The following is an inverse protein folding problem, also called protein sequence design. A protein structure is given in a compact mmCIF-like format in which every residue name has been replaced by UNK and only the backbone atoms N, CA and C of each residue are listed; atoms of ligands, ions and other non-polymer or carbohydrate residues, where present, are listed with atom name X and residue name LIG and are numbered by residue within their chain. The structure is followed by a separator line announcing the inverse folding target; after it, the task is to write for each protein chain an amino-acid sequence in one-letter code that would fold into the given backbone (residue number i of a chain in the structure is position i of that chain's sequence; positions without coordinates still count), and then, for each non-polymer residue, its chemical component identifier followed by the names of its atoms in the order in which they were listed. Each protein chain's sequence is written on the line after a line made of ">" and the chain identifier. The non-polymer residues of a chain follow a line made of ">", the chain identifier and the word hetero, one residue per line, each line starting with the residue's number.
data_IF_677664946758
#
_entry.id   IF_677664946758
#
_cell.length_a   1.000
_cell.length_b   1.000
_cell.length_c   1.000
_cell.angle_alpha   90.00
_cell.angle_beta   90.00
_cell.angle_gamma   90.00
#
_symmetry.space_group_name_H-M   'P 1'
#
loop_
_entity.id
_entity.type
_entity.pdbx_description
1 polymer ?
#
# COMPACT_ATOMS: atom_id res chain seq x y z
N UNK A 1 -13.88 -7.61 5.04
CA UNK A 1 -13.20 -7.72 6.66
C UNK A 1 -12.58 -8.64 6.37
N UNK A 2 -12.50 -9.68 6.25
CA UNK A 2 -11.18 -11.07 5.80
C UNK A 2 -9.98 -10.71 5.36
N UNK A 3 -10.46 -10.39 3.81
CA UNK A 3 -9.66 -9.89 3.35
C UNK A 3 -8.43 -8.68 3.65
N UNK A 4 -8.61 -8.14 4.01
CA UNK A 4 -8.10 -6.84 4.69
C UNK A 4 -6.97 -7.47 5.70
N UNK A 5 -7.50 -8.35 6.79
CA UNK A 5 -6.70 -9.24 7.70
C UNK A 5 -5.80 -10.09 7.01
N UNK A 6 -6.24 -10.79 5.79
CA UNK A 6 -4.96 -11.60 5.31
C UNK A 6 -4.11 -11.26 5.02
N UNK A 7 -4.52 -9.58 3.92
CA UNK A 7 -3.54 -8.86 2.98
C UNK A 7 -2.40 -7.99 4.38
N UNK A 8 -2.79 -7.36 5.42
CA UNK A 8 -2.35 -6.94 6.31
C UNK A 8 -0.88 -7.58 6.86
N UNK A 9 -0.54 -8.76 6.86
CA UNK A 9 0.54 -9.08 7.30
C UNK A 9 1.33 -9.43 6.02
N UNK A 10 0.81 -9.25 4.77
CA UNK A 10 1.59 -9.31 3.62
C UNK A 10 2.40 -7.96 3.52
N UNK A 11 1.61 -6.81 3.52
CA UNK A 11 1.59 -5.81 3.62
C UNK A 11 2.79 -5.47 4.49
N UNK A 12 2.82 -5.89 5.37
CA UNK A 12 3.88 -5.39 6.83
C UNK A 12 5.32 -6.24 6.70
N UNK A 13 5.19 -7.63 5.87
CA UNK A 13 6.45 -8.02 5.08
C UNK A 13 7.08 -7.16 4.24
N UNK A 14 6.24 -6.58 3.51
CA UNK A 14 6.96 -6.15 2.30
C UNK A 14 7.70 -4.82 2.93
N UNK A 15 6.59 -4.25 3.97
CA UNK A 15 7.58 -2.84 4.13
C UNK A 15 8.31 -3.29 5.06
N UNK A 16 9.21 -4.03 5.90
CA UNK A 16 10.04 -4.68 6.68
C UNK A 16 10.97 -5.00 5.62
N UNK A 17 10.88 -5.85 5.22
CA UNK A 17 11.66 -6.66 3.37
C UNK A 17 12.43 -5.87 3.07
N UNK A 18 11.31 -4.70 2.83
CA UNK A 18 11.87 -3.11 2.10
C UNK A 18 13.14 -2.30 2.87
N UNK A 19 12.76 -2.48 4.19
CA UNK A 19 13.38 -1.34 5.26
C UNK A 19 14.87 -2.62 5.07
N UNK A 20 14.81 -3.30 5.74
CA UNK A 20 16.21 -4.37 5.91
C UNK A 20 17.04 -4.16 4.35
N UNK A 21 16.67 -4.77 3.11
CA UNK A 21 17.28 -4.89 2.50
C UNK A 21 17.68 -3.15 2.07
N UNK A 22 16.81 -2.38 2.59
CA UNK A 22 17.76 -0.81 2.37
C UNK A 22 18.87 -0.13 3.59
N UNK A 23 18.92 -1.06 4.27
CA UNK A 23 20.16 -1.13 5.33
C UNK A 23 20.87 -1.68 4.87
N UNK A 24 20.28 -2.74 4.49
CA UNK A 24 21.83 -3.93 3.87
C UNK A 24 22.27 -3.11 2.99
N UNK A 25 22.04 -2.21 1.86
CA UNK A 25 22.41 -1.92 0.65
C UNK A 25 23.34 -0.87 1.05
N UNK A 26 22.75 -0.14 1.99
CA UNK A 26 23.48 1.47 2.82
C UNK A 26 24.60 0.68 3.34
N UNK A 27 24.72 -0.40 4.11
CA UNK A 27 26.05 -1.00 4.74
C UNK A 27 26.99 -1.34 3.40
N UNK A 28 26.53 -1.75 2.29
CA UNK A 28 27.09 -2.34 1.41
C UNK A 28 28.35 -1.42 0.77
N UNK A 29 27.27 0.08 0.23
CA UNK A 29 27.97 0.86 -0.11
C UNK A 29 29.03 1.10 0.60
N UNK A 30 29.18 1.40 2.12
CA UNK A 30 30.02 1.99 3.04
C UNK A 30 30.80 1.09 2.69
N UNK A 31 30.66 -0.30 3.04
CA UNK A 31 31.89 -1.50 3.25
C UNK A 31 32.51 -1.42 1.66
N UNK A 32 31.73 -1.87 0.59
CA UNK A 32 32.30 -2.06 -0.57
C UNK A 32 33.58 -1.30 -1.29
N UNK A 33 34.68 -1.38 -1.77
CA UNK A 33 35.86 -0.81 -2.64
C UNK A 33 35.28 -0.04 -3.44
N UNK A 34 35.46 1.01 -4.04
CA UNK A 34 34.66 1.39 -5.15
C UNK A 34 35.17 1.01 -6.61
N UNK A 35 34.52 -0.07 -6.66
CA UNK A 35 34.24 -1.01 -7.69
C UNK A 35 32.92 -0.83 -8.54
N UNK A 36 33.15 -0.02 -9.73
CA UNK A 36 31.89 0.80 -10.95
C UNK A 36 31.04 -0.68 -10.83
N UNK A 37 31.21 -2.09 -10.72
CA UNK A 37 30.43 -3.17 -10.79
C UNK A 37 29.05 -2.95 -9.89
N UNK A 38 29.55 -3.17 -8.60
CA UNK A 38 29.07 -2.93 -7.29
C UNK A 38 27.48 -2.16 -7.17
N UNK A 39 28.44 -0.86 -7.65
CA UNK A 39 27.75 0.69 -7.71
C UNK A 39 26.17 0.00 -8.62
N UNK A 40 26.24 -0.14 -10.03
CA UNK A 40 25.31 -0.30 -10.84
C UNK A 40 24.49 -1.53 -10.34
N UNK A 41 25.00 -2.59 -9.46
CA UNK A 41 24.40 -3.38 -9.08
C UNK A 41 23.01 -3.27 -7.80
N UNK A 42 23.81 -1.95 -6.50
CA UNK A 42 23.32 -1.58 -5.89
C UNK A 42 22.46 -0.73 -6.56
N UNK A 43 22.43 0.03 -7.33
CA UNK A 43 21.23 1.25 -8.15
C UNK A 43 20.12 0.52 -8.66
N UNK A 44 20.20 -0.88 -9.20
CA UNK A 44 19.52 -1.96 -10.12
C UNK A 44 18.79 -2.45 -9.20
N UNK A 45 19.02 -2.90 -8.05
CA UNK A 45 18.57 -3.63 -6.70
C UNK A 45 17.73 -2.23 -5.71
N UNK A 46 18.06 -1.48 -5.75
CA UNK A 46 17.21 -0.36 -5.21
C UNK A 46 16.04 -0.32 -6.23
N UNK A 47 16.56 0.20 -7.82
CA UNK A 47 15.19 0.83 -8.42
C UNK A 47 14.29 -0.63 -8.50
N UNK A 48 15.06 -1.67 -8.54
CA UNK A 48 13.89 -3.50 -8.32
C UNK A 48 12.78 -3.07 -7.34
N UNK A 49 14.09 -2.71 -5.93
CA UNK A 49 12.76 -2.41 -4.62
C UNK A 49 11.68 -1.57 -4.73
N UNK A 50 11.97 -0.58 -5.28
CA UNK A 50 11.17 0.51 -5.49
C UNK A 50 9.93 0.37 -6.85
N UNK A 51 10.17 -0.44 -7.74
CA UNK A 51 9.09 -0.86 -8.38
C UNK A 51 8.39 -2.04 -7.60
N UNK A 52 9.02 -2.65 -6.75
CA UNK A 52 7.95 -4.18 -6.37
C UNK A 52 7.22 -3.19 -5.26
N UNK A 53 7.88 -2.55 -4.36
CA UNK A 53 6.96 -1.65 -3.37
C UNK A 53 5.61 -0.80 -4.24
N UNK A 54 6.55 -0.41 -5.66
CA UNK A 54 5.55 0.39 -6.00
C UNK A 54 3.97 0.01 -6.76
N UNK A 55 3.96 -1.37 -6.73
CA UNK A 55 3.31 -1.77 -7.68
C UNK A 55 2.09 -3.01 -6.55
N UNK A 56 3.00 -3.05 -5.06
CA UNK A 56 1.98 -3.65 -3.93
C UNK A 56 1.42 -1.93 -3.42
N UNK A 57 2.25 -0.74 -3.54
CA UNK A 57 1.26 0.01 -3.01
C UNK A 57 0.39 0.65 -3.95
N UNK A 58 -0.24 0.30 -5.39
CA UNK A 58 -0.96 1.45 -6.34
C UNK A 58 -1.74 0.06 -6.36
N UNK A 59 -1.67 -1.21 -6.33
CA UNK A 59 -2.73 -2.15 -6.26
C UNK A 59 -3.40 -1.98 -4.56
N UNK A 60 -3.06 -1.63 -4.22
CA UNK A 60 -3.28 -1.42 -3.06
C UNK A 60 -4.22 -0.02 -2.57
N UNK A 61 -4.12 0.91 -3.18
CA UNK A 61 -4.54 2.29 -3.66
C UNK A 61 -6.04 2.05 -4.41
N UNK A 62 -5.62 1.06 -5.40
CA UNK A 62 -6.94 1.11 -6.50
C UNK A 62 -8.02 0.51 -6.02
N UNK A 63 -7.72 -0.84 -4.78
CA UNK A 63 -8.77 -1.29 -4.45
C UNK A 63 -9.34 -0.48 -2.78
N UNK A 64 -8.76 0.30 -2.23
CA UNK A 64 -9.31 1.63 -1.71
C UNK A 64 -10.06 2.31 -2.54
N UNK A 65 -9.97 2.89 -3.69
CA UNK A 65 -10.33 3.60 -4.11
C UNK A 65 -12.04 3.15 -4.94
N UNK A 66 -11.63 1.87 -5.39
CA UNK A 66 -13.07 1.13 -6.07
C UNK A 66 -13.62 1.03 -4.81
N UNK A 67 -13.19 0.64 -3.87
CA UNK A 67 -14.41 0.21 -2.61
C UNK A 67 -15.02 1.62 -1.90
N UNK A 68 -14.71 2.46 -2.28
CA UNK A 68 -15.07 3.87 -2.11
C UNK A 68 -16.30 4.44 -3.39
N UNK A 69 -15.98 4.12 -4.05
CA UNK A 69 -17.75 4.20 -5.24
C UNK A 69 -18.58 3.30 -5.12
N UNK A 70 -18.00 2.01 -4.51
CA UNK A 70 -19.30 0.97 -4.22
C UNK A 70 -20.25 1.63 -3.85
N UNK A 71 -20.03 2.12 -2.47
CA UNK A 71 -21.16 2.81 -1.76
C UNK A 71 -22.28 3.97 -2.42
N UNK A 72 -21.29 4.56 -3.37
CA UNK A 72 -22.19 5.61 -4.07
C UNK A 72 -22.74 4.69 -5.21
N UNK A 73 -22.68 4.14 -6.03
CA UNK A 73 -23.04 3.40 -6.83
C UNK A 73 -24.21 2.23 -6.56
N UNK A 74 -24.11 1.59 -5.37
CA UNK A 74 -25.58 1.46 -4.05
C UNK A 74 -26.55 2.88 -4.05
N UNK A 75 -25.85 3.60 -3.76
CA UNK A 75 -27.01 4.59 -3.68
C UNK A 75 -27.83 5.21 -5.33
N UNK A 76 -27.01 5.27 -6.08
CA UNK A 76 -27.57 5.90 -7.09
C UNK A 76 -28.00 4.28 -7.94
N UNK A 77 -28.10 2.97 -7.61
CA UNK A 77 -28.92 1.93 -7.93
C UNK A 77 -30.90 2.13 -8.14
N UNK A 78 -31.37 3.06 -7.41
CA UNK A 78 -32.79 3.08 -7.39
C UNK A 78 -33.44 2.25 -6.70
N UNK A 79 -32.87 1.88 -5.36
CA UNK A 79 -33.29 0.19 -4.80
C UNK A 79 -34.48 1.12 -3.98
N UNK A 80 -34.69 2.38 -3.98
CA UNK A 80 -36.18 2.88 -3.71
C UNK A 80 -37.06 2.68 -3.76
N UNK A 81 -36.90 2.17 -5.72
CA UNK A 81 -38.20 2.06 -6.31
C UNK A 81 -38.52 0.84 -6.63
N UNK A 82 -37.80 -0.33 -5.77
CA UNK A 82 -38.44 -1.43 -5.33
C UNK A 82 -39.37 -1.75 -4.50
N UNK A 83 -40.71 -1.36 -4.87
CA UNK A 83 -41.68 -1.32 -3.83
C UNK A 83 -42.26 -2.46 -3.31
N UNK A 84 -41.94 -3.68 -4.16
CA UNK A 84 -42.27 -5.14 -3.38
C UNK A 84 -41.40 -6.28 -3.23
N UNK A 85 -40.06 -5.83 -2.69
CA UNK A 85 -38.86 -6.38 -2.83
C UNK A 85 -38.25 -5.59 -1.28
N UNK A 86 -39.05 -6.29 0.07
CA UNK A 86 -38.29 -5.37 0.81
C UNK A 86 -37.01 -5.91 1.66
N UNK A 87 -36.57 -7.18 1.27
CA UNK A 87 -35.41 -7.95 0.89
C UNK A 87 -34.29 -7.83 0.73
N UNK A 88 -34.95 -6.82 -0.58
CA UNK A 88 -33.34 -6.12 -1.56
C UNK A 88 -33.34 -4.37 -0.83
N UNK A 89 -34.32 -3.90 -0.35
CA UNK A 89 -34.35 -3.01 0.25
C UNK A 89 -33.60 -3.35 1.52
N UNK A 90 -33.68 -3.98 2.41
CA UNK A 90 -32.73 -4.58 3.61
C UNK A 90 -31.30 -4.35 3.16
N UNK A 91 -31.15 -5.49 2.13
CA UNK A 91 -29.72 -5.60 1.66
C UNK A 91 -28.42 -4.50 1.23
N UNK A 92 -29.75 -3.88 0.51
CA UNK A 92 -28.97 -2.41 -0.07
C UNK A 92 -28.11 -1.60 0.93
N UNK A 93 -29.31 -0.97 2.32
CA UNK A 93 -29.07 -0.91 3.35
C UNK A 93 -27.88 -1.37 3.70
N UNK A 94 -28.45 -2.30 4.21
CA UNK A 94 -26.81 -3.00 5.28
C UNK A 94 -25.34 -2.82 3.76
N UNK A 95 -25.69 -3.07 2.86
CA UNK A 95 -24.86 -3.06 1.69
C UNK A 95 -23.46 -1.50 1.52
N UNK A 96 -24.60 -0.46 1.74
CA UNK A 96 -24.40 0.92 1.96
C UNK A 96 -23.97 1.14 2.73
N UNK A 97 -24.47 0.72 4.66
CA UNK A 97 -23.91 0.63 5.85
C UNK A 97 -22.59 0.42 5.83
N UNK A 98 -22.22 -0.63 5.03
CA UNK A 98 -21.04 -1.72 5.16
C UNK A 98 -19.54 -1.32 4.19
N UNK A 99 -20.40 -0.46 3.10
CA UNK A 99 -19.69 0.62 2.38
C UNK A 99 -19.34 1.73 2.70
N UNK A 100 -19.47 2.80 3.75
CA UNK A 100 -19.32 3.70 4.26
C UNK A 100 -18.08 3.48 5.38
N UNK A 101 -17.80 2.07 5.54
CA UNK A 101 -16.55 2.06 6.50
C UNK A 101 -15.21 2.06 5.75
N UNK A 102 -14.52 3.25 5.59
CA UNK A 102 -13.39 3.03 5.23
C UNK A 102 -12.52 1.70 5.19
N UNK A 103 -12.13 1.44 3.81
CA UNK A 103 -11.09 0.07 4.15
C UNK A 103 -9.21 0.75 3.67
N UNK A 104 -8.98 1.09 5.01
CA UNK A 104 -7.67 1.56 4.80
C UNK A 104 -6.72 0.53 4.76
N UNK A 105 -6.12 -0.10 4.05
CA UNK A 105 -4.96 -1.24 4.21
C UNK A 105 -3.68 -0.69 4.54
N UNK A 106 -3.73 -0.96 6.37
CA UNK A 106 -2.60 -0.75 7.26
C UNK A 106 -1.96 -1.85 7.26
N UNK A 107 -0.72 -1.35 7.19
CA UNK A 107 0.85 -2.06 7.89
C UNK A 107 0.65 -2.14 8.84
N UNK A 108 0.67 -3.53 9.49
CA UNK A 108 1.22 -3.39 11.26
C UNK A 108 -0.24 -2.89 12.05
N UNK A 109 -0.87 -1.94 11.37
CA UNK A 109 -2.06 -1.40 11.93
C UNK A 109 -1.75 0.28 12.40
N UNK A 110 -0.63 0.22 12.02
CA UNK A 110 0.08 1.76 12.82
C UNK A 110 0.60 2.35 10.96
N UNK A 111 1.05 1.75 10.30
CA UNK A 111 1.38 2.49 9.09
C UNK A 111 0.39 2.44 7.63
N UNK A 112 -0.21 3.46 7.81
CA UNK A 112 -0.87 3.40 6.83
C UNK A 112 -0.57 3.47 5.56
N UNK A 113 -0.32 2.41 4.62
CA UNK A 113 -0.20 2.09 2.65
C UNK A 113 -0.37 3.63 2.06
N UNK A 114 0.46 4.68 2.05
CA UNK A 114 0.13 5.85 1.53
C UNK A 114 1.10 6.25 0.59
N UNK A 115 0.72 6.86 -0.79
CA UNK A 115 2.04 6.86 -1.40
C UNK A 115 3.03 7.68 -0.80
N UNK A 116 2.43 9.02 0.21
CA UNK A 116 2.92 9.64 0.84
C UNK A 116 3.98 9.16 1.47
N UNK A 117 3.82 8.11 2.31
CA UNK A 117 4.49 7.24 3.39
C UNK A 117 6.04 6.82 2.34
N UNK A 118 5.35 6.28 1.34
CA UNK A 118 6.75 5.60 0.48
C UNK A 118 7.94 7.02 -0.20
N UNK A 119 7.08 7.94 -0.40
CA UNK A 119 7.97 8.94 -0.45
C UNK A 119 8.78 9.55 1.03
N UNK A 120 8.20 9.39 1.85
CA UNK A 120 8.98 9.70 3.02
C UNK A 120 9.91 8.90 3.20
N UNK A 121 9.86 7.88 3.24
CA UNK A 121 10.99 6.53 3.14
C UNK A 121 11.98 6.88 2.25
N UNK A 122 11.90 6.71 0.68
CA UNK A 122 12.78 7.16 -0.23
C UNK A 122 13.31 8.76 0.89
N UNK A 123 12.82 9.64 0.60
CA UNK A 123 13.54 10.67 1.18
C UNK A 123 14.63 10.89 2.40
N UNK A 124 13.65 10.26 3.47
CA UNK A 124 14.68 9.46 4.44
C UNK A 124 16.06 8.74 4.38
N UNK A 125 15.85 7.88 3.37
CA UNK A 125 16.85 7.21 2.80
C UNK A 125 18.26 8.16 2.34
N UNK A 126 17.41 8.70 1.15
CA UNK A 126 18.38 9.82 0.43
C UNK A 126 18.88 10.85 1.43
N UNK A 127 18.35 11.15 2.47
CA UNK A 127 19.27 11.91 3.52
C UNK A 127 20.03 11.69 3.82
N UNK A 128 19.78 10.31 4.57
CA UNK A 128 20.91 9.36 5.13
C UNK A 128 22.50 9.20 3.97
N UNK A 129 21.84 8.73 2.97
CA UNK A 129 22.68 9.05 1.93
C UNK A 129 23.62 10.26 1.97
N UNK A 130 23.25 11.00 1.47
CA UNK A 130 23.39 12.71 2.17
C UNK A 130 24.20 13.16 3.28
N UNK A 131 23.84 12.45 4.18
CA UNK A 131 25.05 12.43 5.35
C UNK A 131 26.07 11.55 5.41
N UNK A 132 26.28 10.46 5.00
CA UNK A 132 27.47 9.70 4.76
C UNK A 132 27.86 10.16 3.99
N UNK A 133 28.09 10.85 2.77
CA UNK A 133 28.86 11.09 1.71
C UNK A 133 29.08 12.58 1.45
#
# INVERSE_FOLDING_TARGET
>A
RNVQKSMSPLYSVQVTESVALLVMCLVKMVVAERNFTYLVANFAFISCLIVLTGSYMMAAGDITHEASLVGTSIFHSGWEHCHCRSDLRALAVVSLQMSQVPVYMTAFGVITLSYSNFISVIRSSYSFFAVMY
#
